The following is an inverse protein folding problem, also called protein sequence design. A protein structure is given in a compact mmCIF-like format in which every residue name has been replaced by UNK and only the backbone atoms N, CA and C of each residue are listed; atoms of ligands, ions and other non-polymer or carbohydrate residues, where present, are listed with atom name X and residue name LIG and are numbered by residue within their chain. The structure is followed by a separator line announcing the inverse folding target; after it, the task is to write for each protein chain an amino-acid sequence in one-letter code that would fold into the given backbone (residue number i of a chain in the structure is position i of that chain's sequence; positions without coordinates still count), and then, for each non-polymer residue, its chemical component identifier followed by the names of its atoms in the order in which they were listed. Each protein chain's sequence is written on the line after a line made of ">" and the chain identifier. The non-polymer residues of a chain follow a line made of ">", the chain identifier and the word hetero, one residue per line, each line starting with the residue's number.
data_IF_448376972873
#
_entry.id   IF_448376972873
#
_cell.length_a   1.000
_cell.length_b   1.000
_cell.length_c   1.000
_cell.angle_alpha   90.00
_cell.angle_beta   90.00
_cell.angle_gamma   90.00
#
_symmetry.space_group_name_H-M   'P 1'
#
loop_
_entity.id
_entity.type
_entity.pdbx_description
1 polymer ?
#
# COMPACT_ATOMS: atom_id res chain seq x y z
N UNK A 1 9.73 34.32 -6.12
CA UNK A 1 9.99 32.84 -6.10
C UNK A 1 8.63 32.08 -5.79
N UNK A 2 7.97 31.56 -6.76
CA UNK A 2 6.07 31.05 -7.38
C UNK A 2 6.27 29.73 -6.50
N UNK A 3 5.10 30.04 -5.38
CA UNK A 3 5.10 29.08 -4.65
C UNK A 3 4.31 27.84 -5.02
N UNK A 4 5.26 26.71 -4.85
CA UNK A 4 4.49 25.17 -4.91
C UNK A 4 3.00 25.06 -5.37
N UNK A 5 1.99 25.94 -4.68
CA UNK A 5 1.06 26.24 -4.83
C UNK A 5 0.09 26.37 -6.14
N UNK A 6 0.83 26.94 -7.19
CA UNK A 6 0.84 27.33 -8.56
C UNK A 6 0.74 26.04 -9.68
N UNK A 7 1.63 24.69 -9.52
CA UNK A 7 1.62 23.85 -10.26
C UNK A 7 0.35 22.78 -10.10
N UNK A 8 -0.39 23.13 -8.75
CA UNK A 8 -1.41 22.13 -8.95
C UNK A 8 -2.83 22.76 -9.41
N UNK A 9 -3.27 24.15 -9.46
CA UNK A 9 -4.25 24.77 -9.86
C UNK A 9 -4.54 24.68 -11.47
N UNK A 10 -3.43 24.11 -12.72
CA UNK A 10 -3.36 24.33 -13.69
C UNK A 10 -3.78 22.25 -14.82
N UNK A 11 -3.85 21.50 -14.28
CA UNK A 11 -4.63 20.25 -14.87
C UNK A 11 -5.66 20.47 -14.57
N UNK A 12 -6.30 20.48 -15.67
CA UNK A 12 -7.69 20.21 -15.78
C UNK A 12 -8.33 18.64 -15.92
N UNK A 13 -7.52 17.91 -15.33
CA UNK A 13 -7.40 16.42 -15.68
C UNK A 13 -8.24 16.35 -13.56
N UNK A 14 -8.43 16.77 -12.94
CA UNK A 14 -9.41 16.62 -11.55
C UNK A 14 -10.88 17.16 -12.17
N UNK A 15 -11.27 17.64 -12.98
CA UNK A 15 -12.76 17.83 -13.73
C UNK A 15 -13.78 17.03 -13.72
N UNK A 16 -13.22 15.37 -14.11
CA UNK A 16 -13.92 14.84 -14.57
C UNK A 16 -13.83 13.31 -13.83
N UNK A 17 -13.43 13.14 -12.81
CA UNK A 17 -12.92 11.83 -12.10
C UNK A 17 -13.93 11.11 -10.93
N UNK A 18 -14.33 12.97 -10.77
CA UNK A 18 -15.29 12.31 -9.38
C UNK A 18 -16.79 12.33 -9.73
N UNK A 19 -17.42 11.18 -10.32
CA UNK A 19 -18.63 11.19 -10.75
C UNK A 19 -19.71 11.60 -9.59
N UNK A 20 -20.78 12.48 -10.02
CA UNK A 20 -21.72 12.82 -9.26
C UNK A 20 -22.13 11.39 -8.56
N UNK A 21 -22.26 11.31 -7.22
CA UNK A 21 -22.31 10.30 -6.42
C UNK A 21 -23.61 10.58 -6.10
N UNK A 22 -24.93 9.97 -6.06
CA UNK A 22 -26.21 10.46 -5.64
C UNK A 22 -26.29 10.01 -4.08
N UNK A 23 -26.81 11.38 -3.12
CA UNK A 23 -27.11 11.29 -1.48
C UNK A 23 -27.39 10.17 -0.33
N UNK A 24 -26.11 10.04 -0.01
CA UNK A 24 -26.48 9.01 1.17
C UNK A 24 -27.24 7.70 1.16
N UNK A 25 -26.76 6.67 0.31
CA UNK A 25 -27.21 5.18 0.59
C UNK A 25 -25.80 5.15 1.27
N UNK A 26 -25.65 4.52 2.39
CA UNK A 26 -24.72 4.06 2.72
C UNK A 26 -24.30 2.23 2.08
N UNK A 27 -24.00 2.46 1.25
CA UNK A 27 -22.86 1.09 0.24
C UNK A 27 -22.30 0.89 0.99
N UNK A 28 -22.41 -0.26 1.53
CA UNK A 28 -21.11 -0.74 2.83
C UNK A 28 -20.38 -0.95 1.80
N UNK A 29 -18.86 -0.08 1.53
CA UNK A 29 -17.69 -0.93 0.71
C UNK A 29 -17.17 -1.68 1.30
N UNK A 30 -17.12 -2.75 0.75
CA UNK A 30 -16.32 -3.64 0.84
C UNK A 30 -15.16 -4.32 -0.44
N UNK A 31 -14.30 -4.89 0.36
CA UNK A 31 -12.91 -4.71 -0.29
C UNK A 31 -12.00 -3.60 -0.58
N UNK A 32 -12.20 -3.07 0.27
CA UNK A 32 -11.67 -1.16 0.22
C UNK A 32 -10.23 -1.12 1.02
N UNK A 33 -9.53 0.29 0.94
CA UNK A 33 -8.96 0.55 1.63
C UNK A 33 -9.64 1.59 2.67
N UNK A 34 -9.12 1.60 3.84
CA UNK A 34 -9.67 2.24 4.98
C UNK A 34 -7.85 3.93 5.01
N UNK A 35 -8.28 4.71 5.08
CA UNK A 35 -7.29 5.99 4.88
C UNK A 35 -7.54 6.52 6.32
N UNK A 36 -7.00 6.66 7.61
CA UNK A 36 -6.79 7.71 8.05
C UNK A 36 -5.68 8.40 8.19
N UNK A 37 -5.90 9.84 8.05
CA UNK A 37 -5.58 11.06 7.80
C UNK A 37 -5.63 11.44 6.12
N UNK A 38 -5.90 13.23 6.09
CA UNK A 38 -6.16 13.59 4.65
C UNK A 38 -4.96 14.92 4.54
N UNK A 39 -3.70 14.33 5.07
CA UNK A 39 -2.55 14.90 4.88
C UNK A 39 -2.09 14.91 3.61
N UNK A 40 -0.92 15.08 2.99
CA UNK A 40 0.09 14.99 1.87
C UNK A 40 -0.16 13.43 1.60
N UNK A 41 0.56 12.50 2.55
CA UNK A 41 0.50 11.18 2.08
C UNK A 41 -0.55 10.58 1.78
N UNK A 42 -1.94 11.10 2.36
CA UNK A 42 -3.72 10.59 2.61
C UNK A 42 -4.44 10.77 1.60
N UNK A 43 -3.82 12.27 1.24
CA UNK A 43 -4.17 12.65 -0.42
C UNK A 43 -3.48 12.31 -1.36
N UNK A 44 -2.58 12.08 -1.32
CA UNK A 44 -1.62 11.37 -2.71
C UNK A 44 -2.10 10.04 -2.82
N UNK A 45 -2.22 8.84 -1.70
CA UNK A 45 -2.77 7.83 -1.43
C UNK A 45 -4.13 7.82 -2.36
N UNK A 46 -4.96 8.60 -1.84
CA UNK A 46 -6.53 8.53 -2.40
C UNK A 46 -6.81 8.72 -3.97
N UNK A 47 -6.21 10.20 -3.93
CA UNK A 47 -5.83 10.21 -5.76
C UNK A 47 -5.24 9.07 -6.40
N UNK A 48 -3.98 8.49 -6.29
CA UNK A 48 -3.62 7.04 -6.40
C UNK A 48 -5.03 6.16 -6.50
N UNK A 49 -5.84 5.69 -5.70
CA UNK A 49 -6.36 4.83 -5.38
C UNK A 49 -7.91 5.43 -6.60
N UNK A 50 -7.91 6.15 -6.41
CA UNK A 50 -9.06 6.88 -7.48
C UNK A 50 -8.63 6.65 -8.84
N UNK A 51 -7.68 7.07 -9.75
CA UNK A 51 -6.98 6.75 -10.82
C UNK A 51 -7.06 5.72 -10.70
N UNK A 52 -6.90 4.21 -10.19
CA UNK A 52 -6.58 3.03 -10.17
C UNK A 52 -8.26 2.15 -10.04
N UNK A 53 -9.39 3.14 -9.88
CA UNK A 53 -10.57 2.65 -9.53
C UNK A 53 -10.72 1.72 -7.97
N UNK A 54 -9.99 1.91 -7.38
CA UNK A 54 -10.08 0.88 -5.93
C UNK A 54 -10.54 1.84 -4.82
N UNK A 55 -11.95 1.02 -4.43
CA UNK A 55 -12.82 1.39 -3.53
C UNK A 55 -11.98 2.11 -2.31
N UNK A 56 -12.07 3.17 -1.88
CA UNK A 56 -11.34 3.38 -0.72
C UNK A 56 -12.46 4.81 0.30
N UNK A 57 -11.94 4.61 1.66
CA UNK A 57 -12.88 5.55 2.15
C UNK A 57 -11.80 6.46 3.06
N UNK A 58 -11.99 7.55 3.55
CA UNK A 58 -10.49 8.58 4.35
C UNK A 58 -11.53 8.71 5.24
N UNK A 59 -10.65 8.55 6.71
CA UNK A 59 -10.85 9.49 7.88
C UNK A 59 -10.38 10.50 8.28
N UNK A 60 -10.49 11.60 8.56
CA UNK A 60 -10.48 12.91 9.05
C UNK A 60 -11.08 13.28 10.44
N UNK A 61 -9.96 13.53 10.95
CA UNK A 61 -10.17 14.62 12.22
C UNK A 61 -10.63 16.64 12.25
N UNK A 62 -9.76 16.68 11.19
CA UNK A 62 -10.27 18.33 10.68
C UNK A 62 -12.05 17.98 9.83
N UNK A 63 -12.87 18.90 10.76
CA UNK A 63 -14.29 18.94 10.04
C UNK A 63 -14.57 19.81 8.82
N UNK A 64 -13.20 20.81 8.70
CA UNK A 64 -13.57 21.76 8.27
C UNK A 64 -12.88 20.98 6.51
N UNK A 65 -11.90 20.45 6.57
CA UNK A 65 -11.43 19.49 5.09
C UNK A 65 -12.54 18.39 4.94
N UNK A 66 -13.03 17.96 6.19
CA UNK A 66 -13.82 17.13 5.44
C UNK A 66 -15.30 17.41 4.92
N UNK A 67 -15.48 18.70 5.09
CA UNK A 67 -16.94 19.73 4.31
C UNK A 67 -16.29 20.05 3.07
N UNK A 68 -15.01 20.35 2.90
CA UNK A 68 -14.39 20.92 1.31
C UNK A 68 -14.36 19.96 0.89
N UNK A 69 -14.05 19.01 1.17
CA UNK A 69 -13.26 17.66 0.09
C UNK A 69 -14.82 16.79 -0.35
N UNK A 70 -15.46 16.74 1.32
CA UNK A 70 -16.61 15.88 0.49
C UNK A 70 -18.00 16.71 -0.47
N UNK A 71 -17.52 17.65 -0.28
CA UNK A 71 -18.65 18.81 -1.20
C UNK A 71 -17.55 18.92 -2.59
N UNK A 72 -16.42 18.10 -2.76
CA UNK A 72 -15.80 17.69 -4.39
C UNK A 72 -16.40 16.51 -4.43
N UNK A 73 -16.36 15.43 -3.88
CA UNK A 73 -17.31 14.08 -4.28
C UNK A 73 -16.36 12.86 -3.14
N UNK A 74 -15.61 13.64 -2.81
CA UNK A 74 -14.21 12.69 -2.11
C UNK A 74 -15.04 12.09 -0.96
N UNK A 75 -15.09 10.67 -1.16
CA UNK A 75 -16.13 9.73 0.02
C UNK A 75 -14.53 9.83 1.40
N UNK A 76 -14.93 11.12 2.16
CA UNK A 76 -14.18 11.48 3.20
C UNK A 76 -15.06 11.67 4.49
N UNK A 77 -14.88 11.47 5.84
CA UNK A 77 -15.43 10.85 6.86
C UNK A 77 -15.04 11.90 7.83
N UNK A 78 -16.00 12.25 9.01
CA UNK A 78 -15.23 12.90 10.01
C UNK A 78 -15.06 12.03 11.06
N UNK A 79 -13.70 11.38 11.53
CA UNK A 79 -13.87 10.48 12.24
C UNK A 79 -12.19 10.01 12.91
N UNK A 80 -12.28 9.84 14.01
CA UNK A 80 -11.23 9.36 14.71
C UNK A 80 -10.53 8.21 14.56
N UNK A 81 -9.73 7.37 14.25
CA UNK A 81 -9.31 6.17 14.25
C UNK A 81 -8.49 5.72 15.22
N UNK A 82 -8.08 6.39 16.09
CA UNK A 82 -8.12 5.52 17.55
C UNK A 82 -9.35 4.81 18.50
N UNK A 83 -10.73 4.82 17.76
CA UNK A 83 -11.75 4.40 18.18
C UNK A 83 -12.15 3.48 17.67
N UNK A 84 -12.82 2.00 18.45
CA UNK A 84 -13.11 1.21 17.78
C UNK A 84 -14.64 1.25 17.07
N UNK A 85 -15.45 1.91 17.37
CA UNK A 85 -16.98 2.39 16.73
C UNK A 85 -16.64 2.87 15.25
N UNK A 86 -15.21 3.87 15.52
CA UNK A 86 -15.16 4.65 13.88
C UNK A 86 -14.23 3.70 12.68
N UNK A 87 -13.79 2.74 13.30
CA UNK A 87 -13.36 1.50 12.20
C UNK A 87 -14.49 1.01 11.93
N UNK A 88 -15.46 0.43 13.06
CA UNK A 88 -16.50 -0.18 12.51
C UNK A 88 -17.16 0.02 11.50
N UNK A 89 -17.70 1.37 11.57
CA UNK A 89 -18.73 2.28 10.86
C UNK A 89 -18.06 2.42 9.30
N UNK A 90 -16.26 2.83 9.42
CA UNK A 90 -15.72 2.81 8.23
C UNK A 90 -15.61 1.39 7.35
N UNK A 91 -16.06 0.23 7.91
CA UNK A 91 -16.24 -1.19 7.32
C UNK A 91 -14.81 -1.91 7.33
N UNK A 92 -14.50 -1.97 8.92
CA UNK A 92 -12.80 -2.19 8.45
C UNK A 92 -13.17 -4.16 8.77
N UNK A 93 -13.84 -4.38 9.10
CA UNK A 93 -14.57 -6.35 8.69
C UNK A 93 -14.06 -6.80 7.43
N UNK A 94 -14.56 -5.73 6.80
CA UNK A 94 -14.35 -5.84 4.94
C UNK A 94 -13.75 -4.89 4.34
N UNK A 95 -12.67 -4.49 4.73
CA UNK A 95 -11.51 -3.74 4.23
C UNK A 95 -10.53 -4.74 4.01
N UNK A 96 -9.91 -4.88 2.93
CA UNK A 96 -8.84 -5.16 2.28
C UNK A 96 -7.64 -4.75 3.56
N UNK A 97 -7.37 -3.41 3.20
CA UNK A 97 -6.31 -2.95 4.05
C UNK A 97 -6.69 -1.73 4.45
N UNK A 98 -5.88 -1.32 5.59
CA UNK A 98 -5.99 -0.36 6.28
C UNK A 98 -4.54 1.10 6.65
N UNK A 99 -5.01 1.68 6.41
CA UNK A 99 -3.35 3.21 5.76
C UNK A 99 -3.27 4.11 7.56
N UNK A 100 -2.58 3.88 7.88
CA UNK A 100 -2.16 5.02 8.75
C UNK A 100 -1.49 5.98 8.43
N UNK A 101 -2.14 7.07 7.66
CA UNK A 101 -1.37 8.18 7.06
C UNK A 101 -1.16 9.43 7.72
N UNK A 102 -1.28 9.55 9.46
CA UNK A 102 -1.23 10.03 10.16
C UNK A 102 0.15 10.65 11.07
N UNK A 103 0.64 11.90 11.59
CA UNK A 103 1.83 12.21 11.65
C UNK A 103 2.20 12.09 13.24
N UNK A 104 0.53 12.19 13.89
CA UNK A 104 1.40 11.91 15.82
C UNK A 104 1.23 10.28 16.01
N UNK A 105 2.59 9.93 16.49
CA UNK A 105 2.76 8.59 16.89
C UNK A 105 1.94 7.91 17.93
N UNK A 106 0.96 8.70 18.92
CA UNK A 106 0.58 8.52 19.83
C UNK A 106 -0.84 7.81 19.46
N UNK A 107 -1.69 8.50 18.57
CA UNK A 107 -2.39 8.27 17.31
C UNK A 107 -2.06 7.20 16.95
N UNK A 108 -1.38 6.97 16.06
CA UNK A 108 -0.74 6.17 15.04
C UNK A 108 -0.51 4.30 15.64
N UNK A 109 0.09 4.43 16.25
CA UNK A 109 0.35 3.18 17.25
C UNK A 109 -1.20 2.85 17.95
N UNK A 110 -1.86 3.79 18.17
CA UNK A 110 -3.40 3.49 18.89
C UNK A 110 -3.83 2.86 17.83
N UNK A 111 -4.34 3.35 16.78
CA UNK A 111 -4.61 2.70 15.62
C UNK A 111 -4.73 1.88 15.19
N UNK A 112 -2.87 1.47 14.69
CA UNK A 112 -2.72 0.00 14.46
C UNK A 112 -2.97 -0.95 15.50
N UNK A 113 -3.04 -0.83 16.31
CA UNK A 113 -3.17 -2.05 17.31
C UNK A 113 -4.96 -2.26 17.60
N UNK A 114 -5.92 -1.12 17.71
CA UNK A 114 -7.25 -1.17 17.82
C UNK A 114 -7.52 -1.84 16.17
N UNK A 115 -6.99 -1.84 15.32
CA UNK A 115 -7.01 -2.00 14.04
C UNK A 115 -7.09 -3.75 14.02
N UNK A 116 -5.66 -4.12 14.38
CA UNK A 116 -5.18 -5.24 14.49
C UNK A 116 -5.74 -6.52 15.76
N UNK A 117 -6.42 -5.66 16.80
CA UNK A 117 -7.23 -6.31 17.50
C UNK A 117 -9.04 -6.74 16.89
N UNK A 118 -9.38 -5.65 16.41
CA UNK A 118 -10.53 -5.76 15.29
C UNK A 118 -10.37 -7.36 14.13
N UNK A 119 -9.38 -6.94 13.56
CA UNK A 119 -8.97 -7.90 11.93
C UNK A 119 -7.62 -8.46 12.35
N UNK A 120 -7.41 -9.67 13.02
CA UNK A 120 -5.79 -10.17 13.01
C UNK A 120 -5.27 -10.06 11.80
N UNK A 121 -6.05 -10.12 10.84
CA UNK A 121 -5.38 -10.94 9.34
C UNK A 121 -5.93 -9.60 8.43
N UNK A 122 -6.04 -8.34 9.02
CA UNK A 122 -5.73 -7.26 8.10
C UNK A 122 -4.72 -6.61 7.96
N UNK A 123 -4.58 -6.43 6.36
CA UNK A 123 -3.11 -5.58 5.97
C UNK A 123 -3.35 -4.12 6.35
N UNK A 124 -1.96 -4.06 7.40
CA UNK A 124 -2.33 -2.59 7.76
C UNK A 124 -0.59 -1.79 7.55
N UNK A 125 -0.82 -1.04 6.91
CA UNK A 125 0.44 0.30 6.48
C UNK A 125 0.33 1.21 7.40
N UNK A 126 1.65 1.98 7.85
CA UNK A 126 1.59 2.85 8.62
C UNK A 126 3.08 4.24 8.06
N UNK A 127 2.31 5.30 8.10
CA UNK A 127 3.49 5.85 7.70
C UNK A 127 3.80 7.05 9.01
N UNK A 128 5.34 6.68 9.45
CA UNK A 128 5.73 7.39 10.57
C UNK A 128 6.95 8.39 10.26
N UNK A 129 6.93 9.73 11.41
CA UNK A 129 7.59 10.21 11.38
C UNK A 129 9.00 9.37 11.30
N UNK A 130 9.65 8.86 12.44
CA UNK A 130 10.66 8.54 13.10
C UNK A 130 11.27 6.92 12.51
N UNK A 131 12.35 6.81 12.06
CA UNK A 131 12.98 5.25 11.98
C UNK A 131 12.49 4.74 13.51
N UNK A 132 12.91 5.62 14.39
CA UNK A 132 13.06 4.39 15.69
C UNK A 132 11.73 3.85 16.35
N UNK A 133 10.30 4.38 15.18
CA UNK A 133 8.83 3.82 15.58
C UNK A 133 8.96 2.73 14.84
N UNK A 134 9.64 2.11 13.92
CA UNK A 134 9.57 1.04 13.16
C UNK A 134 8.52 -0.30 13.97
N UNK A 135 10.15 -0.66 14.92
CA UNK A 135 9.97 -1.65 15.79
C UNK A 135 8.83 -1.82 16.54
N UNK A 136 8.49 -0.65 17.41
CA UNK A 136 7.19 -0.09 17.93
C UNK A 136 5.92 -1.09 17.13
N UNK A 137 5.84 -0.15 16.13
CA UNK A 137 4.69 -0.51 15.33
C UNK A 137 4.58 -1.71 14.37
N UNK A 138 5.53 -2.67 14.23
CA UNK A 138 5.22 -3.77 13.60
C UNK A 138 4.82 -4.85 15.14
N UNK A 139 5.67 -4.65 16.08
CA UNK A 139 4.87 -5.70 17.49
C UNK A 139 3.69 -4.75 17.34
N UNK A 140 3.17 -4.01 17.42
CA UNK A 140 1.64 -3.59 17.06
C UNK A 140 0.78 -4.14 16.58
N UNK A 141 1.41 -5.04 15.44
CA UNK A 141 0.89 -5.36 14.04
C UNK A 141 0.59 -4.65 12.75
N UNK A 142 1.60 -3.79 12.40
CA UNK A 142 1.55 -2.97 11.39
C UNK A 142 2.40 -4.22 10.67
N UNK A 143 2.00 -4.69 9.50
CA UNK A 143 3.13 -5.55 8.39
C UNK A 143 3.48 -4.43 7.70
N UNK A 144 3.20 -3.24 7.17
CA UNK A 144 4.75 -2.34 6.66
C UNK A 144 4.53 -1.30 7.27
N UNK A 145 5.82 -0.73 7.69
CA UNK A 145 6.35 0.87 8.45
C UNK A 145 7.02 1.08 7.38
N UNK A 146 6.99 2.82 7.13
CA UNK A 146 7.07 3.08 6.03
C UNK A 146 7.55 4.99 7.00
N UNK A 147 8.97 4.57 7.31
CA UNK A 147 9.15 6.53 8.58
C UNK A 147 9.87 7.47 7.08
N UNK A 148 9.03 8.10 6.88
CA UNK A 148 9.03 9.37 6.03
C UNK A 148 10.37 10.21 6.12
N UNK A 149 11.10 10.26 7.40
CA UNK A 149 12.70 10.63 7.40
C UNK A 149 13.80 10.03 6.46
N UNK A 150 13.20 8.78 6.72
CA UNK A 150 13.96 7.92 5.86
C UNK A 150 14.08 7.98 4.27
N UNK A 151 12.75 7.92 4.09
CA UNK A 151 12.91 8.01 2.67
C UNK A 151 13.03 9.13 2.16
N UNK A 152 13.00 10.30 2.67
CA UNK A 152 13.55 11.47 2.38
C UNK A 152 14.94 11.98 2.59
N UNK A 153 15.66 10.58 3.23
CA UNK A 153 16.92 11.02 2.88
C UNK A 153 17.49 10.21 1.62
N UNK A 154 16.75 9.14 1.40
CA UNK A 154 17.39 8.45 0.41
C UNK A 154 16.90 8.97 -0.74
N UNK A 155 15.63 9.40 -0.96
CA UNK A 155 15.37 10.81 -2.22
C UNK A 155 16.39 11.71 -2.42
N UNK A 156 17.27 12.31 -1.42
CA UNK A 156 18.38 13.18 -1.40
C UNK A 156 19.67 12.67 -1.44
N UNK A 157 20.14 11.26 -1.27
CA UNK A 157 20.96 10.80 -1.82
C UNK A 157 20.86 9.85 -3.23
N UNK A 158 19.71 9.49 -3.74
CA UNK A 158 19.58 9.78 -4.84
C UNK A 158 19.98 10.94 -5.72
N UNK A 159 19.52 12.32 -5.68
CA UNK A 159 19.57 13.28 -6.34
C UNK A 159 20.93 13.73 -6.21
N UNK A 160 21.67 13.59 -5.09
CA UNK A 160 22.87 13.74 -5.14
C UNK A 160 23.91 12.67 -5.80
N UNK A 161 23.81 11.62 -5.72
CA UNK A 161 24.69 10.73 -6.37
C UNK A 161 24.45 11.05 -8.38
N UNK A 162 23.34 11.18 -8.68
CA UNK A 162 23.13 11.90 -9.80
C UNK A 162 23.96 12.90 -10.41
N UNK A 163 24.31 13.90 -9.46
CA UNK A 163 25.12 14.69 -9.88
C UNK A 163 26.41 14.55 -10.15
N UNK A 164 27.42 13.69 -9.40
CA UNK A 164 28.39 13.01 -9.41
C UNK A 164 28.51 11.72 -10.68
N UNK A 165 27.18 11.92 -11.86
CA UNK A 165 27.16 10.73 -12.92
C UNK A 165 27.50 9.40 -12.30
N UNK A 166 27.23 8.88 -11.28
CA UNK A 166 26.74 7.79 -10.63
C UNK A 166 25.46 6.86 -11.24
N UNK A 167 25.91 5.84 -12.03
CA UNK A 167 25.11 5.27 -13.05
C UNK A 167 23.50 4.63 -12.30
N UNK A 168 22.37 5.32 -12.74
CA UNK A 168 21.30 5.16 -11.85
C UNK A 168 21.24 3.31 -11.55
N UNK A 169 20.99 2.57 -11.90
CA UNK A 169 21.17 0.98 -11.88
C UNK A 169 22.24 0.53 -10.46
N UNK A 170 22.82 1.23 -10.28
CA UNK A 170 23.70 1.24 -9.34
C UNK A 170 23.09 2.02 -7.56
N UNK A 171 22.55 3.27 -8.33
CA UNK A 171 21.85 4.15 -7.22
C UNK A 171 20.56 3.30 -6.68
N UNK A 172 19.44 2.70 -7.78
CA UNK A 172 18.41 1.94 -7.23
C UNK A 172 19.30 0.76 -6.41
N UNK A 173 19.94 0.11 -6.81
CA UNK A 173 20.60 -1.29 -6.12
C UNK A 173 20.63 -0.90 -4.95
N UNK A 174 21.39 0.12 -4.38
CA UNK A 174 21.86 0.79 -3.45
C UNK A 174 20.38 1.26 -2.33
N UNK A 175 20.00 1.69 -2.92
CA UNK A 175 18.69 2.18 -2.35
C UNK A 175 18.02 1.22 -1.84
N UNK A 176 17.34 0.21 -2.64
CA UNK A 176 16.85 -1.22 -2.30
C UNK A 176 17.59 -1.74 -1.16
N UNK A 177 18.95 -1.81 -1.17
CA UNK A 177 19.92 -2.69 -0.17
C UNK A 177 19.46 -1.33 1.28
N UNK A 178 19.55 -0.22 1.30
CA UNK A 178 19.31 0.77 2.14
C UNK A 178 17.37 0.46 2.61
N UNK A 179 16.63 0.23 2.08
CA UNK A 179 15.46 -0.31 2.02
C UNK A 179 15.28 -1.61 3.02
N UNK A 180 15.99 -2.40 2.45
CA UNK A 180 15.83 -3.73 2.82
C UNK A 180 16.54 -3.75 4.27
N UNK A 181 17.88 -3.17 4.65
CA UNK A 181 18.81 -3.11 5.65
C UNK A 181 18.06 -2.16 6.73
N UNK A 182 17.16 -1.11 6.78
CA UNK A 182 17.00 0.23 7.27
C UNK A 182 15.71 -0.71 7.83
N UNK A 183 14.61 -0.98 6.89
CA UNK A 183 13.32 -1.66 6.81
C UNK A 183 13.34 -2.92 7.82
N UNK A 184 14.72 -3.85 8.22
CA UNK A 184 15.38 -4.91 8.43
C UNK A 184 13.91 -6.30 8.98
N UNK A 185 13.21 -6.41 8.26
CA UNK A 185 12.29 -6.97 8.26
C UNK A 185 11.00 -7.48 7.72
N UNK A 186 10.98 -6.65 6.16
CA UNK A 186 10.56 -7.25 5.20
C UNK A 186 10.95 -8.60 4.73
N UNK A 187 11.27 -9.27 5.60
CA UNK A 187 11.17 -10.92 5.49
C UNK A 187 9.98 -11.62 5.74
N UNK A 188 9.46 -11.14 6.40
CA UNK A 188 7.55 -11.49 7.43
C UNK A 188 6.77 -12.05 6.00
N UNK A 189 6.42 -11.35 5.31
CA UNK A 189 5.34 -11.18 4.20
C UNK A 189 5.73 -11.28 2.64
N UNK A 190 7.07 -10.56 2.01
CA UNK A 190 7.16 -10.29 0.86
C UNK A 190 8.19 -10.69 0.39
N UNK A 191 8.21 -11.65 0.46
CA UNK A 191 9.88 -12.19 -0.29
C UNK A 191 9.66 -11.84 -1.87
N UNK A 192 10.58 -10.30 -1.83
CA UNK A 192 11.33 -10.71 -3.41
C UNK A 192 13.06 -11.06 -2.37
N UNK A 193 12.90 -12.58 -2.49
CA UNK A 193 14.02 -12.69 -2.76
C UNK A 193 15.46 -12.10 -3.79
N UNK A 194 16.60 -11.67 -3.85
CA UNK A 194 17.38 -11.91 -4.97
C UNK A 194 17.88 -13.31 -5.34
N UNK A 195 17.00 -13.79 -6.07
CA UNK A 195 17.31 -15.03 -7.06
C UNK A 195 18.41 -15.18 -7.23
N UNK A 196 19.15 -16.21 -5.67
CA UNK A 196 20.99 -16.45 -6.25
C UNK A 196 21.11 -16.65 -7.38
N UNK A 197 21.84 -15.86 -8.31
CA UNK A 197 22.46 -16.27 -9.04
C UNK A 197 22.14 -17.81 -9.83
N UNK A 198 20.86 -18.19 -11.09
CA UNK A 198 21.28 -18.79 -12.15
C UNK A 198 22.38 -18.03 -13.56
N UNK A 199 23.62 -18.37 -13.36
CA UNK A 199 24.28 -18.25 -14.16
C UNK A 199 23.46 -18.31 -15.73
N UNK A 200 22.75 -17.23 -16.29
CA UNK A 200 22.11 -16.85 -17.34
C UNK A 200 22.03 -15.70 -17.59
N UNK A 201 22.11 -14.94 -18.55
CA UNK A 201 22.12 -13.76 -18.88
C UNK A 201 21.09 -13.02 -19.27
N UNK A 202 19.90 -13.63 -19.48
CA UNK A 202 18.76 -12.99 -20.55
C UNK A 202 17.23 -13.10 -19.39
N UNK A 203 17.14 -13.58 -18.35
CA UNK A 203 15.78 -14.31 -17.48
C UNK A 203 15.42 -13.36 -16.76
N UNK A 204 16.06 -12.08 -16.08
CA UNK A 204 15.74 -11.16 -14.76
C UNK A 204 14.27 -10.56 -14.79
N UNK A 205 13.66 -10.07 -16.11
CA UNK A 205 12.88 -8.83 -15.96
C UNK A 205 11.28 -9.75 -16.63
N UNK A 206 10.83 -11.11 -15.93
CA UNK A 206 9.39 -11.34 -16.08
C UNK A 206 9.11 -12.38 -15.49
N UNK A 207 9.14 -12.07 -13.99
CA UNK A 207 8.80 -12.32 -13.03
C UNK A 207 7.24 -12.03 -12.43
N UNK A 208 6.26 -12.44 -13.13
CA UNK A 208 5.11 -12.39 -12.39
C UNK A 208 4.51 -13.17 -10.97
N UNK A 209 3.59 -12.73 -10.50
CA UNK A 209 3.18 -13.18 -9.43
C UNK A 209 1.95 -13.27 -9.61
N UNK A 210 0.88 -14.07 -9.25
CA UNK A 210 -0.60 -14.13 -9.69
C UNK A 210 -1.75 -15.07 -8.47
N UNK A 211 -2.48 -14.28 -7.75
CA UNK A 211 -2.91 -14.92 -6.58
C UNK A 211 -4.44 -15.31 -7.13
N UNK A 212 -4.59 -16.82 -6.85
CA UNK A 212 -6.02 -17.04 -7.35
C UNK A 212 -6.67 -17.14 -6.40
N UNK A 213 -8.00 -16.38 -6.39
CA UNK A 213 -9.04 -16.26 -5.59
C UNK A 213 -9.40 -17.36 -5.62
N UNK A 214 -10.81 -17.61 -4.25
CA UNK A 214 -11.89 -19.20 -4.37
C UNK A 214 -12.72 -19.11 -5.31
N UNK A 215 -12.51 -17.67 -5.87
CA UNK A 215 -14.06 -17.58 -6.81
C UNK A 215 -13.48 -17.45 -8.43
N UNK A 216 -12.29 -17.93 -8.24
CA UNK A 216 -11.77 -18.23 -9.67
C UNK A 216 -12.23 -19.20 -10.77
N UNK A 217 -12.28 -19.03 -11.69
CA UNK A 217 -12.87 -20.12 -12.20
C UNK A 217 -11.37 -21.42 -12.87
N UNK A 218 -10.27 -21.17 -12.18
CA UNK A 218 -9.22 -22.11 -11.90
C UNK A 218 -9.39 -22.42 -10.28
N UNK A 219 -10.02 -22.45 -9.27
CA UNK A 219 -10.01 -22.52 -8.26
C UNK A 219 -10.09 -24.16 -8.19
N UNK A 220 -9.36 -24.77 -7.16
CA UNK A 220 -9.67 -25.97 -7.80
C UNK A 220 -9.06 -26.94 -8.21
N UNK A 221 -8.52 -26.77 -9.61
CA UNK A 221 -7.97 -27.67 -10.37
C UNK A 221 -6.42 -27.72 -10.14
N UNK A 222 -5.91 -28.94 -10.34
CA UNK A 222 -4.57 -29.05 -10.60
C UNK A 222 -3.09 -28.54 -12.21
N UNK A 223 -2.63 -28.00 -11.48
CA UNK A 223 -1.33 -27.34 -12.26
C UNK A 223 -0.83 -28.33 -13.48
N UNK A 224 -1.75 -29.71 -13.43
CA UNK A 224 -1.63 -30.41 -14.73
C UNK A 224 -2.82 -30.23 -15.84
N UNK A 225 -4.37 -30.19 -15.09
CA UNK A 225 -5.16 -29.43 -15.52
C UNK A 225 -5.07 -28.05 -16.64
N UNK A 226 -4.86 -27.07 -15.56
CA UNK A 226 -4.27 -26.29 -16.31
C UNK A 226 -3.61 -25.62 -16.89
N UNK A 227 -2.70 -26.82 -17.32
CA UNK A 227 -1.46 -26.54 -18.31
C UNK A 227 -1.16 -25.26 -18.54
N UNK A 228 -0.64 -24.44 -17.74
CA UNK A 228 -0.47 -23.00 -17.84
C UNK A 228 0.80 -22.78 -18.99
N UNK A 229 1.57 -23.70 -19.16
CA UNK A 229 2.83 -23.38 -19.91
C UNK A 229 2.22 -23.75 -21.06
N UNK A 230 1.60 -24.46 -21.82
CA UNK A 230 1.27 -24.81 -23.04
C UNK A 230 0.02 -23.55 -23.32
N UNK A 231 -0.61 -22.96 -22.59
CA UNK A 231 -1.86 -21.57 -22.75
C UNK A 231 -1.28 -20.21 -23.02
N UNK A 232 -0.43 -20.36 -21.67
CA UNK A 232 0.12 -19.18 -21.77
C UNK A 232 1.78 -18.66 -21.98
N UNK A 233 2.37 -19.62 -22.03
CA UNK A 233 4.40 -19.77 -21.99
C UNK A 233 4.19 -19.10 -20.96
N UNK A 234 3.87 -19.33 -19.91
CA UNK A 234 4.63 -18.59 -18.29
C UNK A 234 4.75 -20.37 -17.75
N UNK A 235 6.04 -20.37 -17.05
CA UNK A 235 6.53 -21.49 -16.32
C UNK A 235 6.01 -21.07 -15.26
N UNK A 236 5.37 -21.88 -14.54
CA UNK A 236 4.82 -21.51 -12.73
C UNK A 236 6.74 -22.76 -12.17
N UNK A 237 7.30 -21.64 -11.32
CA UNK A 237 8.71 -22.00 -10.50
C UNK A 237 7.88 -22.31 -8.97
N UNK A 238 6.89 -21.93 -8.82
CA UNK A 238 6.42 -22.37 -6.96
C UNK A 238 4.98 -22.13 -6.69
N UNK A 239 4.17 -22.52 -5.96
CA UNK A 239 3.25 -22.31 -5.18
C UNK A 239 3.19 -22.27 -3.90
N UNK A 240 2.80 -21.35 -3.60
CA UNK A 240 1.85 -20.98 -1.76
C UNK A 240 0.58 -21.46 -1.76
N UNK A 241 0.59 -22.17 -0.99
CA UNK A 241 -0.93 -22.74 -0.38
C UNK A 241 -0.78 -22.67 1.33
N UNK A 242 -1.74 -22.52 2.08
CA UNK A 242 -1.55 -22.74 3.52
C UNK A 242 -0.02 -22.18 4.37
N UNK A 243 0.33 -21.35 3.74
CA UNK A 243 1.41 -20.78 4.20
C UNK A 243 2.83 -22.11 3.71
N UNK A 244 2.40 -22.81 2.98
CA UNK A 244 3.24 -23.96 2.38
C UNK A 244 4.03 -23.53 1.26
N UNK A 245 5.27 -23.53 0.91
CA UNK A 245 5.66 -23.57 -0.19
C UNK A 245 6.16 -24.69 -1.00
N UNK A 246 4.95 -24.65 -2.21
CA UNK A 246 6.09 -26.00 -3.12
C UNK A 246 6.63 -25.57 -4.06
N UNK A 247 7.79 -25.62 -4.67
CA UNK A 247 9.09 -25.78 -5.71
C UNK A 247 8.89 -26.42 -6.22
N UNK A 248 8.86 -26.09 -7.56
CA UNK A 248 9.08 -27.30 -8.89
C UNK A 248 7.67 -28.25 -8.80
N UNK A 249 6.52 -27.50 -8.65
CA UNK A 249 5.27 -28.21 -8.38
C UNK A 249 4.36 -29.32 -9.25
N UNK A 250 5.31 -29.52 -10.35
CA UNK A 250 4.94 -30.21 -11.49
C UNK A 250 4.14 -29.75 -12.95
#
# INVERSE_FOLDING_TARGET
>A
VPQLCDWLGQSSWFGGMFHDSPPEEDIALSDHVIIAGFGINGRSLATALAEFGVPHVILELNPETVRSEGALGIDIRYGDCTRRPILEHAGIFRARAFVVAISDPASARRSVRVARDLVPELEIFVRTEYLAEVDELRLLGADVVVPAEFETALSLFERVLGIYDVPEEKIDDLVDQLRLENYGFLRSGVRRQPVQSIDSPDIHDQLGRCRISQRSVVAGQTIGELDVRAKTGVTIIAIQRSNQQIRNPG
#
